data_IF_380496079007
#
_entry.id   IF_380496079007
#
_cell.length_a   1.000
_cell.length_b   1.000
_cell.length_c   1.000
_cell.angle_alpha   90.00
_cell.angle_beta   90.00
_cell.angle_gamma   90.00
#
_symmetry.space_group_name_H-M   'P 1'
#
loop_
_entity.id
_entity.type
_entity.pdbx_description
1 polymer ?
#
# COMPACT_ATOMS: atom_id res chain seq x y z
N UNK A 1 28.12 9.97 -5.66
CA UNK A 1 26.89 9.54 -5.63
C UNK A 1 26.47 8.57 -5.13
N UNK A 2 26.47 7.33 -5.75
CA UNK A 2 26.25 5.92 -5.06
C UNK A 2 26.47 5.84 -3.50
N UNK A 3 27.31 6.22 -3.03
CA UNK A 3 27.00 5.88 -1.19
C UNK A 3 25.76 6.73 -0.76
N UNK A 4 25.64 8.00 -1.27
CA UNK A 4 24.56 9.40 -0.95
C UNK A 4 23.36 8.37 -1.08
N UNK A 5 23.04 7.67 -2.39
CA UNK A 5 21.66 7.38 -2.62
C UNK A 5 21.28 5.99 -2.07
N UNK A 6 22.67 5.42 -1.42
CA UNK A 6 22.56 4.36 -0.64
C UNK A 6 22.39 4.61 1.06
N UNK A 7 23.05 5.46 1.46
CA UNK A 7 22.75 6.24 3.11
C UNK A 7 21.21 6.83 2.93
N UNK A 8 20.56 7.72 2.30
CA UNK A 8 19.13 7.79 2.38
C UNK A 8 18.50 6.86 1.82
N UNK A 9 19.02 5.94 1.29
CA UNK A 9 17.86 4.74 0.79
C UNK A 9 17.40 3.70 2.45
N UNK A 10 18.79 3.29 2.58
CA UNK A 10 18.96 2.96 4.46
C UNK A 10 17.98 3.46 5.40
N UNK A 11 18.19 5.02 5.06
CA UNK A 11 17.34 6.07 5.98
C UNK A 11 15.69 5.98 6.40
N UNK A 12 15.50 5.37 4.67
CA UNK A 12 13.85 4.97 4.18
C UNK A 12 13.37 3.74 4.76
N UNK A 13 14.21 3.21 4.54
CA UNK A 13 14.16 1.62 4.88
C UNK A 13 13.93 1.26 6.41
N UNK A 14 14.91 2.05 7.53
CA UNK A 14 14.84 2.03 8.60
C UNK A 14 13.30 2.67 9.27
N UNK A 15 12.97 3.73 8.40
CA UNK A 15 11.50 4.19 8.78
C UNK A 15 10.46 3.00 8.03
N UNK A 16 10.53 2.37 6.99
CA UNK A 16 9.43 1.59 7.00
C UNK A 16 9.52 0.27 8.06
N UNK A 17 11.01 -0.03 8.85
CA UNK A 17 10.85 -0.83 9.52
C UNK A 17 10.20 -0.81 10.73
N UNK A 18 10.12 0.62 11.50
CA UNK A 18 9.75 1.11 12.57
C UNK A 18 8.06 1.22 12.26
N UNK A 19 7.75 0.72 10.74
CA UNK A 19 6.22 0.76 10.64
C UNK A 19 5.67 -0.89 10.51
N UNK A 20 6.89 -1.77 11.03
CA UNK A 20 6.85 -3.31 11.28
C UNK A 20 5.10 -3.55 11.39
N UNK A 21 4.96 -3.30 12.88
CA UNK A 21 3.60 -3.41 13.69
C UNK A 21 2.64 -3.16 12.41
N UNK A 22 2.18 -2.25 11.67
CA UNK A 22 1.00 -1.26 11.13
C UNK A 22 1.12 -2.07 9.68
N UNK A 23 2.31 -2.42 8.94
CA UNK A 23 2.13 -3.35 8.20
C UNK A 23 1.52 -4.86 8.35
N UNK A 24 2.15 -5.15 9.73
CA UNK A 24 1.43 -6.46 9.77
C UNK A 24 0.40 -6.72 9.65
N UNK A 25 -0.42 -5.87 10.72
CA UNK A 25 -1.67 -5.53 10.90
C UNK A 25 -2.61 -5.53 9.64
N UNK A 26 -1.81 -4.31 8.43
CA UNK A 26 -2.35 -4.38 7.49
C UNK A 26 -2.44 -5.89 6.37
N UNK A 27 -1.53 -6.10 6.79
CA UNK A 27 -1.76 -7.79 6.15
C UNK A 27 -2.50 -8.92 6.38
N UNK A 28 -2.73 -8.75 8.14
CA UNK A 28 -3.64 -9.88 8.61
C UNK A 28 -5.55 -8.94 7.91
N UNK A 29 -5.52 -7.53 7.83
CA UNK A 29 -6.58 -6.97 7.33
C UNK A 29 -6.68 -8.18 5.67
N UNK A 30 -6.37 -8.10 4.65
CA UNK A 30 -5.73 -8.36 3.73
C UNK A 30 -6.59 -9.87 3.87
N UNK A 31 -5.80 -10.27 4.64
CA UNK A 31 -5.48 -11.83 4.25
C UNK A 31 -6.98 -12.41 4.85
N UNK A 32 -7.80 -11.36 5.35
CA UNK A 32 -9.19 -11.98 6.08
C UNK A 32 -9.98 -12.55 4.80
N UNK A 33 -10.08 -11.18 3.57
CA UNK A 33 -10.86 -11.53 2.26
C UNK A 33 -10.18 -13.03 1.64
N UNK A 34 -8.92 -12.79 2.11
CA UNK A 34 -8.43 -14.56 0.60
C UNK A 34 -8.48 -15.45 1.60
N UNK A 35 -9.08 -15.46 3.25
CA UNK A 35 -9.58 -16.76 3.83
C UNK A 35 -11.14 -17.00 3.86
N UNK A 36 -11.33 -16.14 3.55
CA UNK A 36 -13.09 -16.26 3.29
C UNK A 36 -13.08 -16.54 1.75
N UNK A 37 -14.50 -16.01 1.66
CA UNK A 37 -15.23 -15.96 0.45
C UNK A 37 -14.96 -14.55 -0.40
N UNK A 38 -14.20 -13.95 0.13
CA UNK A 38 -14.29 -12.33 -0.71
C UNK A 38 -12.76 -11.98 -1.59
N UNK A 39 -12.63 -11.15 -1.83
CA UNK A 39 -11.73 -10.40 -2.50
C UNK A 39 -10.85 -9.17 -2.23
N UNK A 40 -9.73 -9.18 -2.33
CA UNK A 40 -8.81 -8.46 -2.56
C UNK A 40 -8.36 -6.83 -3.41
N UNK A 41 -9.48 -6.10 -3.30
CA UNK A 41 -9.65 -5.29 -4.65
C UNK A 41 -8.41 -3.78 -4.59
N UNK A 42 -7.71 -3.65 -5.71
CA UNK A 42 -6.54 -3.24 -5.34
C UNK A 42 -6.71 -1.78 -6.41
N UNK A 43 -6.01 -0.77 -6.29
CA UNK A 43 -5.92 0.64 -7.53
C UNK A 43 -4.90 1.07 -6.59
N UNK A 44 -4.19 1.52 -7.84
CA UNK A 44 -3.15 2.24 -8.00
C UNK A 44 -2.97 3.51 -8.26
N UNK A 45 -2.59 4.77 -7.82
CA UNK A 45 -2.62 5.43 -8.04
C UNK A 45 -1.41 6.37 -8.86
N UNK A 46 -1.51 7.23 -9.77
CA UNK A 46 0.36 8.06 -10.56
C UNK A 46 1.25 7.09 -10.24
N UNK A 47 2.50 7.41 -10.23
CA UNK A 47 3.98 6.57 -10.29
C UNK A 47 3.60 5.12 -9.84
N UNK A 48 2.35 4.80 -9.05
CA UNK A 48 2.56 3.46 -8.44
C UNK A 48 1.49 2.74 -8.53
N UNK A 49 0.95 3.27 -10.19
CA UNK A 49 -0.29 2.36 -10.67
C UNK A 49 0.46 1.70 -11.05
N UNK A 50 1.42 1.57 -11.82
CA UNK A 50 2.30 0.42 -12.40
C UNK A 50 2.02 -0.62 -11.63
N UNK A 51 2.10 -1.27 -10.44
CA UNK A 51 2.53 -1.99 -9.29
C UNK A 51 0.97 -2.79 -9.53
N UNK A 52 -0.34 -2.19 -10.16
CA UNK A 52 -1.50 -3.19 -10.29
C UNK A 52 -0.86 -4.41 -10.98
N UNK A 53 -0.75 -4.44 -12.47
CA UNK A 53 -0.52 -5.81 -12.52
C UNK A 53 0.82 -6.56 -11.96
N UNK A 54 1.52 -6.15 -11.23
CA UNK A 54 1.84 -6.79 -10.46
C UNK A 54 1.53 -7.70 -9.25
N UNK A 55 0.39 -6.84 -8.76
CA UNK A 55 -0.05 -7.28 -7.32
C UNK A 55 -0.57 -8.45 -7.95
N UNK A 56 -1.80 -8.39 -8.69
CA UNK A 56 -2.80 -8.99 -9.53
C UNK A 56 -2.24 -10.42 -10.50
N UNK A 57 -1.06 -10.72 -11.34
CA UNK A 57 -0.61 -11.13 -12.57
C UNK A 57 0.79 -11.82 -11.86
N UNK A 58 1.38 -10.98 -11.21
CA UNK A 58 2.96 -11.86 -11.21
C UNK A 58 3.01 -12.88 -10.48
N UNK A 59 4.13 -13.70 -10.17
CA UNK A 59 4.48 -14.70 -9.24
C UNK A 59 3.93 -14.59 -8.00
N UNK A 60 4.13 -12.96 -7.34
CA UNK A 60 4.23 -12.65 -6.24
C UNK A 60 2.77 -12.13 -6.02
N UNK A 61 1.81 -12.29 -6.77
CA UNK A 61 0.60 -11.70 -6.87
C UNK A 61 -0.20 -12.46 -5.33
N UNK A 62 -1.00 -11.15 -5.13
CA UNK A 62 -2.09 -11.11 -3.70
C UNK A 62 -3.07 -12.49 -4.25
N UNK A 63 -3.64 -13.41 -3.85
CA UNK A 63 -4.33 -14.55 -4.07
C UNK A 63 -5.57 -13.78 -3.88
N UNK A 64 -6.61 -14.39 -4.81
CA UNK A 64 -8.10 -13.76 -4.63
C UNK A 64 -7.72 -12.27 -4.52
N UNK A 65 -7.26 -11.66 -5.53
CA UNK A 65 -6.89 -10.24 -5.78
C UNK A 65 -7.65 -9.97 -7.02
N UNK A 66 -8.47 -8.46 -7.12
CA UNK A 66 -8.77 -7.91 -8.60
C UNK A 66 -8.31 -6.61 -8.84
N UNK A 67 -8.73 -5.96 -9.66
CA UNK A 67 -8.33 -4.19 -9.86
C UNK A 67 -9.75 -3.79 -9.30
N UNK A 68 -10.10 -2.74 -8.97
CA UNK A 68 -11.24 -1.91 -8.06
C UNK A 68 -11.84 -1.41 -9.37
N UNK A 69 -10.95 -1.27 -10.22
CA UNK A 69 -11.70 -0.75 -11.65
C UNK A 69 -12.57 -2.10 -12.61
N UNK A 70 -12.55 -3.01 -12.07
CA UNK A 70 -13.25 -4.38 -12.75
C UNK A 70 -14.90 -4.12 -12.10
N UNK A 71 -14.78 -3.10 -10.77
CA UNK A 71 -16.40 -3.13 -10.57
C UNK A 71 -17.06 -2.09 -11.01
N UNK A 72 -18.29 -2.03 -11.25
CA UNK A 72 -19.11 -0.86 -11.83
C UNK A 72 -19.40 0.47 -10.58
N UNK A 73 -19.34 -0.09 -9.40
CA UNK A 73 -20.16 0.90 -8.50
C UNK A 73 -19.08 0.32 -7.39
N UNK A 74 -19.09 0.85 -6.13
CA UNK A 74 -18.77 0.66 -4.66
C UNK A 74 -19.44 -0.46 -4.21
N UNK A 75 -20.74 -0.36 -4.70
CA UNK A 75 -21.95 -1.05 -3.65
C UNK A 75 -21.92 -2.56 -4.45
N UNK A 76 -20.94 -3.17 -5.36
CA UNK A 76 -20.38 -4.05 -5.33
C UNK A 76 -19.50 -4.89 -4.53
N UNK A 77 -19.00 -4.04 -3.84
CA UNK A 77 -17.99 -4.59 -2.38
C UNK A 77 -18.79 -5.11 -1.29
N UNK A 78 -18.60 -6.29 -0.64
CA UNK A 78 -19.51 -6.62 0.40
C UNK A 78 -18.44 -6.74 1.60
N UNK A 79 -18.70 -6.49 3.20
CA UNK A 79 -18.09 -7.09 4.14
C UNK A 79 -17.26 -7.80 4.40
N UNK A 80 -17.04 -8.89 3.29
CA UNK A 80 -16.25 -9.72 3.21
C UNK A 80 -14.67 -9.32 2.46
N UNK A 81 -15.11 -8.41 1.77
CA UNK A 81 -14.19 -7.70 0.61
C UNK A 81 -13.18 -7.21 1.51
N UNK A 82 -11.65 -6.78 1.17
CA UNK A 82 -11.00 -5.20 1.66
C UNK A 82 -10.34 -4.62 0.16
N UNK A 83 -10.19 -3.58 0.57
CA UNK A 83 -9.72 -3.04 -0.16
C UNK A 83 -7.67 -2.35 -0.05
N UNK A 84 -7.25 -2.69 -1.13
CA UNK A 84 -5.66 -1.81 -0.91
C UNK A 84 -5.86 -1.13 -1.75
N UNK A 85 -5.09 0.18 -1.10
CA UNK A 85 -5.00 1.59 -2.65
C UNK A 85 -3.51 1.89 -1.86
N UNK A 86 -2.88 2.15 -3.19
CA UNK A 86 -1.48 3.22 -2.96
C UNK A 86 -1.15 4.01 -3.97
N UNK A 87 -0.80 5.14 -3.25
CA UNK A 87 -0.14 6.11 -4.28
C UNK A 87 0.79 6.99 -3.34
N UNK A 88 1.26 7.60 -4.30
CA UNK A 88 2.53 8.51 -3.62
C UNK A 88 2.20 9.61 -2.71
N UNK A 89 1.02 10.03 -2.90
CA UNK A 89 0.37 11.14 -2.27
C UNK A 89 -0.67 10.85 -1.91
N UNK A 90 -1.45 11.79 -0.70
CA UNK A 90 -2.88 11.26 -0.67
C UNK A 90 -3.42 12.64 -1.34
N UNK A 91 -3.98 12.47 -2.50
CA UNK A 91 -4.38 14.04 -3.50
C UNK A 91 -5.80 13.86 -3.07
N UNK A 92 -6.39 14.70 -3.86
CA UNK A 92 -8.36 14.71 -3.40
C UNK A 92 -8.71 13.30 -4.24
N UNK A 93 -8.23 12.40 -5.29
CA UNK A 93 -9.01 11.49 -5.63
C UNK A 93 -9.15 10.20 -5.01
N UNK A 94 -7.62 10.42 -3.91
CA UNK A 94 -7.46 9.85 -3.10
C UNK A 94 -8.27 9.80 -1.72
N UNK A 95 -7.94 10.62 -1.20
CA UNK A 95 -9.56 11.21 -0.09
C UNK A 95 -10.67 10.70 -0.51
N UNK A 96 -11.19 10.97 -1.59
CA UNK A 96 -12.61 10.86 -2.43
C UNK A 96 -13.04 9.35 -2.03
N UNK A 97 -12.21 8.44 -3.03
CA UNK A 97 -12.52 7.11 -3.11
C UNK A 97 -11.93 6.58 -1.56
N UNK A 98 -11.17 6.67 -0.39
CA UNK A 98 -11.05 6.44 0.69
C UNK A 98 -12.60 6.89 1.58
N UNK A 99 -13.19 8.19 1.38
CA UNK A 99 -13.91 8.58 1.73
C UNK A 99 -15.35 7.64 1.76
N UNK A 100 -15.59 7.02 0.54
CA UNK A 100 -16.39 5.93 -0.07
C UNK A 100 -16.67 4.74 0.29
N UNK A 101 -15.26 4.59 0.56
CA UNK A 101 -15.16 3.11 0.88
C UNK A 101 -15.06 3.62 2.21
N UNK A 102 -14.95 4.02 3.48
CA UNK A 102 -15.12 3.86 4.38
C UNK A 102 -16.65 4.33 4.80
N UNK A 103 -17.16 5.22 4.23
CA UNK A 103 -18.71 5.57 4.15
C UNK A 103 -19.40 4.28 4.32
N UNK A 104 -18.91 3.05 3.12
CA UNK A 104 -19.78 2.06 3.41
C UNK A 104 -19.37 0.76 4.20
N UNK A 105 -18.36 1.08 5.15
CA UNK A 105 -18.03 0.15 5.78
C UNK A 105 -17.14 -0.68 5.86
N UNK A 106 -16.30 -0.32 4.66
CA UNK A 106 -15.31 -1.30 4.17
C UNK A 106 -13.96 -1.11 4.73
N UNK A 107 -13.34 -2.08 4.85
CA UNK A 107 -11.89 -2.01 5.48
C UNK A 107 -10.80 -1.76 4.33
N UNK A 108 -9.74 -0.72 4.49
CA UNK A 108 -8.60 -0.33 3.59
C UNK A 108 -7.94 -0.29 4.21
N UNK A 109 -6.70 -0.95 3.64
CA UNK A 109 -4.93 -0.72 3.55
C UNK A 109 -4.82 0.65 2.43
N UNK A 110 -4.17 1.38 2.98
CA UNK A 110 -4.10 2.70 2.45
C UNK A 110 -2.09 3.37 2.62
N UNK A 111 -1.60 2.56 1.73
CA UNK A 111 -0.51 2.98 1.05
C UNK A 111 -0.04 4.02 0.76
N UNK A 112 -0.04 5.52 1.17
CA UNK A 112 1.16 6.89 0.58
C UNK A 112 1.68 7.16 1.45
N UNK A 113 2.45 8.68 1.48
CA UNK A 113 3.35 9.50 2.09
C UNK A 113 1.90 10.12 2.70
N UNK A 114 2.22 10.33 3.91
CA UNK A 114 1.18 10.86 5.60
C UNK A 114 1.36 12.42 4.60
N UNK A 115 -0.04 13.09 4.62
CA UNK A 115 -0.11 13.96 4.51
C UNK A 115 0.18 15.19 5.41
N UNK A 116 0.32 16.34 5.32
CA UNK A 116 0.56 17.41 6.29
C UNK A 116 -0.56 18.51 6.54
N UNK A 117 -1.82 18.24 6.02
CA UNK A 117 -2.63 19.36 6.09
C UNK A 117 -4.20 18.56 5.35
N UNK A 118 -3.81 17.69 5.90
CA UNK A 118 -5.03 17.03 5.67
C UNK A 118 -5.04 15.47 6.92
N UNK A 119 -6.20 14.96 7.22
CA UNK A 119 -6.23 13.56 8.73
C UNK A 119 -6.59 13.12 7.23
N UNK A 120 -6.28 11.29 7.73
CA UNK A 120 -6.71 10.52 7.10
C UNK A 120 -7.57 9.90 8.61
N UNK A 121 -8.46 9.63 7.67
CA UNK A 121 -9.90 8.51 9.02
C UNK A 121 -8.97 7.57 9.92
N UNK A 122 -9.23 7.31 11.13
CA UNK A 122 -8.71 6.53 11.34
C UNK A 122 -9.38 4.75 11.54
N UNK A 123 -10.96 5.08 11.46
CA UNK A 123 -11.52 3.94 11.21
C UNK A 123 -11.71 3.14 9.87
N UNK A 124 -11.70 2.19 10.05
CA UNK A 124 -11.86 1.18 8.57
C UNK A 124 -10.44 1.16 8.35
N UNK A 125 -9.51 2.16 8.56
CA UNK A 125 -8.25 2.42 7.42
C UNK A 125 -7.37 2.03 8.70
N UNK A 126 -6.38 1.24 7.87
CA UNK A 126 -4.94 0.65 8.27
C UNK A 126 -3.67 1.51 7.23
N UNK A 127 -3.21 2.10 7.54
CA UNK A 127 -2.26 3.39 6.82
C UNK A 127 -1.19 3.05 7.39
N UNK A 128 -0.37 2.66 5.71
CA UNK A 128 1.34 2.59 6.20
C UNK A 128 1.47 4.18 5.20
N UNK A 129 2.87 4.38 6.35
CA UNK A 129 3.57 5.50 5.31
C UNK A 129 4.58 5.24 4.70
N UNK A 130 4.49 5.58 3.13
CA UNK A 130 5.68 5.49 2.43
C UNK A 130 6.92 5.83 2.73
N UNK A 131 6.97 7.05 3.44
CA UNK A 131 8.38 7.32 4.17
C UNK A 131 9.21 8.17 2.80
N UNK A 132 8.81 8.42 2.19
CA UNK A 132 9.09 8.74 0.88
C UNK A 132 8.38 10.80 0.45
N UNK A 133 8.60 11.57 1.55
CA UNK A 133 7.39 12.91 1.16
C UNK A 133 8.62 13.61 0.14
N UNK A 134 9.65 13.43 -0.17
CA UNK A 134 10.86 14.56 -0.89
C UNK A 134 11.45 13.60 -1.84
N UNK A 135 12.54 13.92 -2.52
CA UNK A 135 13.52 13.31 -3.38
C UNK A 135 14.84 13.32 -2.53
N UNK A 136 15.88 12.50 -2.71
CA UNK A 136 16.79 12.14 -1.65
C UNK A 136 18.08 12.71 -2.04
N UNK A 137 18.15 12.03 -3.64
CA UNK A 137 19.70 12.30 -3.83
C UNK A 137 19.97 13.76 -4.62
N UNK A 138 20.85 14.78 -3.88
CA UNK A 138 21.78 15.51 -3.81
C UNK A 138 22.34 15.55 -5.61
N UNK A 139 21.95 16.48 -6.91
CA UNK A 139 23.27 16.45 -7.82
C UNK A 139 24.74 17.54 -6.97
N UNK A 140 25.86 17.48 -7.98
CA UNK A 140 26.39 18.58 -7.43
C UNK A 140 26.14 19.99 -7.64
N UNK A 141 25.04 20.15 -8.32
CA UNK A 141 24.32 21.64 -7.64
C UNK A 141 23.38 21.64 -6.76
N UNK A 142 22.98 20.58 -5.53
CA UNK A 142 22.28 20.44 -4.63
C UNK A 142 21.20 19.96 -5.04
N UNK A 143 20.62 19.78 -6.36
CA UNK A 143 19.36 19.74 -7.04
C UNK A 143 18.85 18.12 -6.43
N UNK A 144 17.26 17.72 -6.16
CA UNK A 144 17.05 16.61 -5.59
C UNK A 144 16.30 15.99 -6.90
N UNK A 145 16.92 14.93 -6.64
CA UNK A 145 16.35 14.47 -8.45
C UNK A 145 16.14 12.72 -8.69
N UNK A 146 15.87 12.16 -7.26
CA UNK A 146 15.23 10.54 -7.21
C UNK A 146 14.37 10.94 -5.91
N UNK A 147 13.12 10.67 -5.92
CA UNK A 147 12.01 10.36 -5.24
C UNK A 147 11.53 8.42 -5.25
N UNK A 148 11.89 8.00 -4.07
CA UNK A 148 12.08 6.59 -4.49
C UNK A 148 10.83 5.89 -3.85
N UNK A 149 9.70 6.18 -4.16
CA UNK A 149 7.63 5.79 -4.16
C UNK A 149 7.98 4.25 -4.30
N UNK A 150 8.91 3.50 -5.62
CA UNK A 150 8.42 2.46 -6.33
C UNK A 150 9.60 1.71 -5.67
N UNK A 151 10.67 1.57 -4.80
CA UNK A 151 11.08 0.99 -4.16
C UNK A 151 11.22 0.39 -2.53
N UNK A 152 10.11 1.96 -2.20
CA UNK A 152 9.71 2.13 -0.68
C UNK A 152 8.17 1.16 -0.75
N UNK A 153 7.74 1.50 -1.58
CA UNK A 153 6.44 0.70 -2.08
C UNK A 153 6.88 -1.17 -2.30
N UNK A 154 7.54 -1.56 -2.79
CA UNK A 154 8.05 -2.61 -3.08
C UNK A 154 8.30 -3.27 -1.82
N UNK A 155 9.37 -3.03 -1.34
CA UNK A 155 9.86 -3.47 0.10
C UNK A 155 8.74 -3.63 1.18
N UNK A 156 7.84 -2.69 0.92
CA UNK A 156 6.66 -2.69 2.35
C UNK A 156 5.03 -3.98 1.82
N UNK A 157 5.09 -4.15 0.31
CA UNK A 157 4.35 -5.28 -0.52
C UNK A 157 5.61 -6.58 0.25
N UNK A 158 6.95 -6.49 -0.47
CA UNK A 158 6.69 -7.65 0.24
C UNK A 158 7.24 -8.41 1.87
N UNK A 159 6.98 -6.90 2.71
CA UNK A 159 7.19 -7.53 3.91
C UNK A 159 5.35 -7.65 3.87
N UNK A 160 4.35 -7.28 3.37
CA UNK A 160 3.02 -7.76 3.44
C UNK A 160 2.60 -9.22 2.76
N UNK A 161 3.14 -9.55 2.18
CA UNK A 161 3.09 -10.46 1.08
C UNK A 161 4.16 -11.61 2.28
N UNK A 162 4.75 -11.30 2.52
CA UNK A 162 5.73 -12.66 3.51
C UNK A 162 4.79 -12.62 4.28
N UNK A 163 4.19 -11.86 5.71
CA UNK A 163 3.17 -11.64 6.21
C UNK A 163 1.83 -13.00 5.77
N UNK A 164 1.35 -12.64 4.42
CA UNK A 164 0.74 -13.64 4.37
C UNK A 164 0.42 -15.09 4.18
N UNK A 165 1.62 -15.22 3.37
CA UNK A 165 2.76 -16.31 2.77
C UNK A 165 2.27 -16.76 4.27
N UNK A 166 3.17 -16.59 5.61
CA UNK A 166 3.54 -17.37 6.73
C UNK A 166 1.89 -17.37 7.13
N UNK A 167 0.85 -16.55 7.42
CA UNK A 167 -0.42 -17.04 7.86
C UNK A 167 -0.97 -17.80 7.10
N UNK A 168 -0.35 -17.84 6.07
CA UNK A 168 -1.72 -18.95 5.07
C UNK A 168 -1.07 -20.28 5.47
N UNK A 169 0.30 -20.57 5.71
CA UNK A 169 1.10 -22.02 5.92
C UNK A 169 0.32 -22.40 7.14
N UNK A 170 0.57 -21.53 8.29
CA UNK A 170 -0.19 -21.82 9.48
C UNK A 170 -2.05 -22.06 9.59
N UNK A 171 -2.32 -21.74 8.66
CA UNK A 171 -3.83 -22.66 8.68
C UNK A 171 -4.42 -23.89 7.94
N UNK A 172 -2.74 -24.21 6.73
CA UNK A 172 -2.89 -25.51 6.41
C UNK A 172 -2.51 -26.82 6.79
N UNK A 173 -1.80 -26.26 8.68
CA UNK A 173 -1.91 -27.34 9.03
C UNK A 173 -2.99 -27.96 9.83
#
# INVERSE_FOLDING_TARGET
MSKILQTQLTGIFNRLEDQALDIQMAAQCLIQAIGGEGYVYIKGYGDLKFFEPFVIESEEHLKSSKLLSTLTTFDDIDSTDRVLLFSPYYTEEVAKDVQTLVDNDIDVVLICNRPKDSEIPEHFIHFINLATPRPIVYTEDYDKVVQPHTISFNYIYYEIYTQMIEMTRDLEL
#
